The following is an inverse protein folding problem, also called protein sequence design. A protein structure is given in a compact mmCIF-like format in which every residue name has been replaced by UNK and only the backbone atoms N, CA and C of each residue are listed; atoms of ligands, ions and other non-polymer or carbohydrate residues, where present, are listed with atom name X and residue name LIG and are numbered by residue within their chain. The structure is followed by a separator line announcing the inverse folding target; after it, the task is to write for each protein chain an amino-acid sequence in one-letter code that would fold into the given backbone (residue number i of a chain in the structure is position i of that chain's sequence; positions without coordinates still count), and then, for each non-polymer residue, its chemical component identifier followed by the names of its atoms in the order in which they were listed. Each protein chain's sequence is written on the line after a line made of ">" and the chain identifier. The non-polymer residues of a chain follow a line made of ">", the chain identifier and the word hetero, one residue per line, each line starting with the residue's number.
data_IF_467848466507
#
_entry.id   IF_467848466507
#
_cell.length_a   1.000
_cell.length_b   1.000
_cell.length_c   1.000
_cell.angle_alpha   90.00
_cell.angle_beta   90.00
_cell.angle_gamma   90.00
#
_symmetry.space_group_name_H-M   'P 1'
#
loop_
_entity.id
_entity.type
_entity.pdbx_description
1 polymer ?
#
# COMPACT_ATOMS: atom_id res chain seq x y z
N UNK A 1 -28.95 -6.32 -14.88
CA UNK A 1 -28.94 -6.81 -13.83
C UNK A 1 -31.08 -7.34 -13.38
N UNK A 2 -31.67 -8.14 -13.75
CA UNK A 2 -33.10 -7.88 -12.62
C UNK A 2 -32.92 -8.49 -11.56
N UNK A 3 -33.31 -7.62 -10.31
CA UNK A 3 -33.01 -8.09 -8.87
C UNK A 3 -34.82 -8.59 -8.75
N UNK A 4 -34.84 -9.79 -7.69
CA UNK A 4 -35.75 -10.21 -7.42
C UNK A 4 -36.75 -8.58 -6.66
N UNK A 5 -37.55 -8.84 -6.44
CA UNK A 5 -38.67 -8.52 -5.85
C UNK A 5 -39.00 -8.85 -4.53
N UNK A 6 -39.04 -7.98 -3.23
CA UNK A 6 -38.09 -8.34 -2.09
C UNK A 6 -38.60 -7.24 -1.18
N UNK A 7 -39.87 -7.85 -0.01
CA UNK A 7 -40.55 -7.46 1.67
C UNK A 7 -39.32 -6.70 2.36
N UNK A 8 -39.99 -5.84 2.97
CA UNK A 8 -39.15 -5.24 3.54
C UNK A 8 -38.69 -6.01 4.83
N UNK A 9 -37.01 -6.65 4.99
CA UNK A 9 -36.66 -7.25 6.05
C UNK A 9 -36.20 -8.78 4.82
N UNK A 10 -36.48 -8.62 3.89
CA UNK A 10 -36.26 -10.12 3.07
C UNK A 10 -34.77 -10.16 2.63
N UNK A 11 -33.82 -11.22 2.42
CA UNK A 11 -32.90 -11.08 1.67
C UNK A 11 -32.83 -11.82 0.52
N UNK A 12 -32.46 -11.31 -0.80
CA UNK A 12 -32.25 -12.33 -1.68
C UNK A 12 -31.22 -12.31 -2.36
N UNK A 13 -30.82 -13.31 -4.20
CA UNK A 13 -29.90 -13.28 -4.30
C UNK A 13 -30.03 -12.81 -6.14
N UNK A 14 -29.05 -12.03 -6.78
CA UNK A 14 -28.63 -11.63 -7.73
C UNK A 14 -27.77 -12.25 -8.47
N UNK A 15 -27.42 -12.56 -9.30
CA UNK A 15 -26.39 -12.71 -10.43
C UNK A 15 -26.35 -11.77 -11.47
N UNK A 16 -24.74 -11.29 -11.33
CA UNK A 16 -24.58 -10.90 -12.36
C UNK A 16 -24.08 -11.26 -13.73
N UNK A 17 -25.12 -11.88 -14.62
CA UNK A 17 -24.72 -12.45 -15.83
C UNK A 17 -23.16 -12.00 -16.31
N UNK A 18 -22.83 -10.72 -16.87
CA UNK A 18 -21.35 -10.25 -17.08
C UNK A 18 -20.41 -11.32 -16.12
N UNK A 19 -20.45 -11.76 -15.42
CA UNK A 19 -19.52 -12.41 -14.30
C UNK A 19 -19.67 -14.04 -14.98
N UNK A 20 -20.67 -14.53 -15.60
CA UNK A 20 -20.65 -16.10 -16.14
C UNK A 20 -19.49 -16.02 -17.65
N UNK A 21 -19.45 -14.51 -18.32
CA UNK A 21 -19.11 -14.75 -19.18
C UNK A 21 -17.57 -14.55 -19.11
N UNK A 22 -16.55 -15.26 -20.15
CA UNK A 22 -15.16 -15.61 -19.20
C UNK A 22 -14.47 -14.39 -19.92
N UNK A 23 -14.66 -14.14 -21.24
CA UNK A 23 -13.95 -12.75 -21.84
C UNK A 23 -14.18 -12.01 -20.59
N UNK A 24 -15.32 -11.24 -20.49
CA UNK A 24 -15.66 -10.05 -19.34
C UNK A 24 -14.96 -10.43 -18.04
N UNK A 25 -15.37 -11.35 -17.34
CA UNK A 25 -14.45 -11.56 -16.21
C UNK A 25 -13.06 -11.67 -16.67
N UNK A 26 -12.43 -12.37 -17.43
CA UNK A 26 -10.85 -11.74 -17.70
C UNK A 26 -10.79 -10.25 -18.26
N UNK A 27 -11.35 -9.51 -18.97
CA UNK A 27 -11.13 -8.03 -19.20
C UNK A 27 -11.40 -7.34 -17.17
N UNK A 28 -11.97 -8.14 -16.52
CA UNK A 28 -12.40 -7.54 -15.46
C UNK A 28 -11.41 -7.46 -14.79
N UNK A 29 -10.78 -8.74 -14.11
CA UNK A 29 -9.65 -9.12 -13.30
C UNK A 29 -8.33 -9.18 -14.10
N UNK A 30 -7.90 -8.26 -14.94
CA UNK A 30 -6.84 -8.20 -15.82
C UNK A 30 -7.10 -6.37 -16.05
N UNK A 31 -8.02 -5.47 -15.79
CA UNK A 31 -7.82 -4.17 -16.15
C UNK A 31 -8.97 -3.34 -15.04
N UNK A 32 -9.60 -4.26 -14.28
CA UNK A 32 -10.76 -3.94 -13.01
C UNK A 32 -9.55 -3.64 -11.72
N UNK A 33 -10.18 -2.57 -11.13
CA UNK A 33 -9.39 -2.55 -9.55
C UNK A 33 -10.43 -2.54 -8.62
N UNK A 34 -11.64 -2.11 -8.66
CA UNK A 34 -12.68 -2.28 -7.94
C UNK A 34 -13.69 -2.66 -8.75
N UNK A 35 -15.18 -3.37 -8.11
CA UNK A 35 -16.10 -3.20 -8.85
C UNK A 35 -16.90 -2.42 -7.42
N UNK A 36 -17.49 -1.97 -7.91
CA UNK A 36 -18.83 -0.47 -7.52
C UNK A 36 -20.31 -1.22 -7.97
N UNK A 37 -20.54 -1.12 -7.18
CA UNK A 37 -22.30 -1.71 -6.69
C UNK A 37 -22.99 -0.80 -6.08
N UNK A 38 -24.14 -0.02 -6.85
CA UNK A 38 -24.76 0.96 -6.64
C UNK A 38 -25.75 0.50 -6.50
N UNK A 39 -27.06 0.47 -5.64
CA UNK A 39 -28.21 0.31 -5.13
C UNK A 39 -28.78 1.96 -5.40
N UNK A 40 -30.20 1.87 -6.73
CA UNK A 40 -30.87 2.80 -6.93
C UNK A 40 -32.41 2.66 -6.47
N UNK A 41 -32.94 3.34 -5.77
CA UNK A 41 -34.37 4.06 -5.52
C UNK A 41 -35.37 3.87 -6.66
N UNK A 42 -36.11 3.70 -6.58
CA UNK A 42 -37.43 3.99 -7.63
C UNK A 42 -37.51 5.33 -7.77
N UNK A 43 -37.12 6.63 -7.26
CA UNK A 43 -37.13 8.01 -7.25
C UNK A 43 -35.69 8.18 -8.17
N UNK A 44 -34.89 7.33 -8.62
CA UNK A 44 -33.55 7.23 -9.30
C UNK A 44 -32.60 7.72 -8.55
N UNK A 45 -32.31 7.77 -7.33
CA UNK A 45 -31.61 8.35 -6.13
C UNK A 45 -30.51 7.24 -5.89
N UNK A 46 -29.17 7.21 -5.77
CA UNK A 46 -28.38 6.51 -4.77
C UNK A 46 -28.99 6.28 -3.27
N UNK A 47 -29.38 5.22 -3.04
CA UNK A 47 -29.49 4.25 -1.68
C UNK A 47 -28.10 3.70 -1.19
N UNK A 48 -27.46 3.35 -1.52
CA UNK A 48 -25.69 2.65 -1.09
C UNK A 48 -25.03 2.92 -2.21
N UNK A 49 -23.49 3.12 -1.97
CA UNK A 49 -22.72 2.52 -2.60
C UNK A 49 -21.69 1.53 -2.71
N UNK A 50 -21.63 0.73 -3.08
CA UNK A 50 -20.67 -0.61 -2.15
C UNK A 50 -19.37 -1.05 -2.70
N UNK A 51 -18.20 -0.78 -2.81
CA UNK A 51 -16.95 -1.24 -3.26
C UNK A 51 -16.26 -2.57 -2.82
N UNK A 52 -15.78 -3.13 -4.10
CA UNK A 52 -15.34 -4.22 -3.51
C UNK A 52 -13.82 -4.15 -4.39
N UNK A 53 -13.01 -4.74 -3.83
CA UNK A 53 -11.60 -4.87 -4.62
C UNK A 53 -11.52 -6.26 -5.97
N UNK A 54 -11.17 -6.00 -6.50
CA UNK A 54 -11.02 -7.45 -8.08
C UNK A 54 -9.60 -7.48 -7.80
N UNK A 55 -8.93 -6.66 -7.96
CA UNK A 55 -7.72 -7.07 -8.30
C UNK A 55 -6.81 -6.37 -6.59
N UNK A 56 -5.88 -7.46 -6.13
CA UNK A 56 -5.10 -7.29 -4.99
C UNK A 56 -4.02 -5.93 -5.80
N UNK A 57 -4.06 -4.85 -5.32
CA UNK A 57 -3.47 -4.23 -5.39
C UNK A 57 -1.82 -4.30 -5.27
N UNK A 58 -1.16 -5.22 -4.64
CA UNK A 58 0.03 -5.92 -4.06
C UNK A 58 0.19 -6.40 -5.47
N UNK A 59 -0.58 -7.38 -6.23
CA UNK A 59 0.09 -8.15 -7.73
C UNK A 59 0.13 -6.98 -8.97
N UNK A 60 -0.67 -6.09 -8.76
CA UNK A 60 -0.53 -4.71 -9.77
C UNK A 60 0.68 -3.97 -9.65
N UNK A 61 0.72 -3.28 -7.88
CA UNK A 61 1.86 -2.89 -7.99
C UNK A 61 3.49 -3.79 -7.98
N UNK A 62 3.69 -5.20 -8.22
CA UNK A 62 4.34 -6.39 -8.23
C UNK A 62 5.00 -6.20 -9.66
N UNK A 63 3.79 -5.90 -10.31
CA UNK A 63 4.08 -6.18 -11.69
C UNK A 63 5.00 -5.17 -12.42
N UNK A 64 4.36 -3.88 -11.95
CA UNK A 64 4.67 -2.13 -12.18
C UNK A 64 6.03 -2.32 -11.66
N UNK A 65 6.52 -2.74 -10.52
CA UNK A 65 7.70 -2.54 -10.06
C UNK A 65 8.45 -3.36 -10.59
N UNK A 66 8.25 -4.78 -11.32
CA UNK A 66 9.06 -5.24 -11.72
C UNK A 66 9.58 -5.26 -13.08
N UNK A 67 8.43 -4.28 -14.35
CA UNK A 67 8.57 -3.38 -15.16
C UNK A 67 9.68 -2.24 -15.16
N UNK A 68 9.95 -1.73 -13.97
CA UNK A 68 10.74 -0.70 -14.25
C UNK A 68 12.36 -1.16 -14.40
N UNK A 69 13.14 -0.85 -15.29
CA UNK A 69 14.44 -0.38 -15.84
C UNK A 69 15.35 0.23 -14.21
N UNK A 70 15.65 -1.13 -13.80
CA UNK A 70 16.72 -0.51 -12.45
C UNK A 70 17.60 0.20 -13.18
N UNK A 71 17.74 1.62 -12.64
CA UNK A 71 19.01 2.16 -13.47
C UNK A 71 19.98 2.57 -12.22
N UNK A 72 21.03 2.04 -11.63
CA UNK A 72 22.26 2.51 -11.02
C UNK A 72 22.33 1.31 -10.21
N UNK A 73 23.53 1.65 -8.81
CA UNK A 73 23.90 0.68 -8.49
C UNK A 73 23.52 -0.36 -7.30
N UNK A 74 22.26 0.26 -7.44
CA UNK A 74 21.47 -0.38 -6.14
C UNK A 74 21.65 -0.08 -4.39
N UNK A 75 20.30 -0.31 -3.90
CA UNK A 75 20.80 -0.16 -2.17
C UNK A 75 22.03 -0.38 -1.60
N UNK A 76 22.35 0.22 -0.51
CA UNK A 76 22.67 0.00 0.27
C UNK A 76 22.16 -0.38 2.12
N UNK A 77 22.95 -0.61 2.98
CA UNK A 77 22.20 -0.48 4.27
C UNK A 77 23.71 0.07 4.93
N UNK A 78 24.19 0.71 5.78
CA UNK A 78 24.87 1.25 6.97
C UNK A 78 24.38 1.61 8.19
N UNK A 79 24.99 0.44 8.90
CA UNK A 79 24.37 0.73 10.32
C UNK A 79 25.83 1.44 11.15
N UNK A 80 25.28 2.31 12.15
CA UNK A 80 25.75 3.05 13.03
C UNK A 80 25.39 2.98 14.27
N UNK A 81 25.96 3.12 15.49
CA UNK A 81 25.60 3.04 16.64
C UNK A 81 23.79 3.70 17.06
N UNK A 82 23.82 4.55 16.67
CA UNK A 82 22.70 4.95 16.60
C UNK A 82 21.49 5.48 15.80
N UNK A 83 22.11 5.19 14.65
CA UNK A 83 21.37 5.36 13.09
C UNK A 83 21.54 4.33 12.21
N UNK A 84 20.26 4.01 11.80
CA UNK A 84 20.48 2.92 10.30
C UNK A 84 20.61 3.85 8.87
N UNK A 85 20.94 4.09 7.85
CA UNK A 85 20.72 5.05 7.11
C UNK A 85 20.87 4.12 5.50
N UNK A 86 19.71 3.74 4.91
CA UNK A 86 19.08 3.09 3.78
C UNK A 86 19.77 4.42 2.67
N UNK A 87 21.01 3.85 1.82
CA UNK A 87 21.38 4.15 0.61
C UNK A 87 20.83 3.77 -0.79
N UNK A 88 21.17 4.80 -1.69
CA UNK A 88 20.58 5.15 -2.73
C UNK A 88 21.48 5.89 -3.79
N UNK A 89 21.50 5.38 -5.34
CA UNK A 89 22.39 6.37 -6.11
C UNK A 89 21.30 7.88 -5.78
N UNK A 90 20.65 8.14 -5.73
CA UNK A 90 19.78 9.07 -5.38
C UNK A 90 18.94 10.15 -4.27
N UNK A 91 19.19 8.99 -2.90
CA UNK A 91 18.87 9.74 -1.88
C UNK A 91 19.09 8.52 -0.82
N UNK A 92 19.77 9.06 0.37
CA UNK A 92 19.92 8.37 1.73
C UNK A 92 18.49 8.57 2.69
N UNK A 93 18.00 7.72 3.22
CA UNK A 93 17.51 7.73 4.31
C UNK A 93 17.92 7.45 5.30
N UNK A 94 18.20 8.47 6.45
CA UNK A 94 18.56 7.59 7.79
C UNK A 94 17.40 7.55 8.74
N UNK A 95 17.27 6.31 9.87
CA UNK A 95 16.88 6.16 10.54
C UNK A 95 17.41 5.85 12.37
N UNK A 96 16.71 6.53 12.95
CA UNK A 96 17.51 6.23 14.64
C UNK A 96 16.88 5.01 14.96
N UNK A 97 17.70 4.38 15.62
CA UNK A 97 18.03 3.02 16.24
C UNK A 97 16.61 3.17 17.34
N UNK A 98 16.62 4.04 18.09
CA UNK A 98 16.14 3.97 19.22
C UNK A 98 14.67 4.24 19.22
N UNK A 99 13.63 4.33 18.30
CA UNK A 99 12.76 4.69 18.22
C UNK A 99 11.89 4.25 16.45
N UNK A 100 13.17 4.29 16.17
CA UNK A 100 12.61 4.08 14.07
C UNK A 100 12.23 5.18 13.30
N UNK A 101 12.24 6.56 14.33
CA UNK A 101 12.16 7.58 13.45
C UNK A 101 12.93 7.69 12.31
N UNK A 102 12.43 8.35 11.31
CA UNK A 102 13.80 9.41 10.14
C UNK A 102 14.30 10.75 10.94
N UNK A 103 15.61 9.77 10.70
CA UNK A 103 16.15 11.05 10.95
C UNK A 103 16.03 12.47 10.29
N UNK A 104 16.83 12.11 9.11
CA UNK A 104 17.27 13.01 7.79
C UNK A 104 16.65 12.38 6.54
N UNK A 105 16.29 12.53 5.84
CA UNK A 105 17.02 12.00 4.03
C UNK A 105 17.28 13.27 3.61
N UNK A 106 18.37 12.98 2.46
CA UNK A 106 19.45 13.52 1.90
C UNK A 106 19.21 13.48 0.87
N UNK A 107 18.97 13.90 -0.41
CA UNK A 107 18.60 14.22 -2.01
C UNK A 107 20.29 14.37 -2.40
N UNK A 108 20.72 13.17 -3.38
CA UNK A 108 21.82 13.21 -3.25
C UNK A 108 22.26 14.38 -5.00
N UNK A 109 21.10 14.56 -5.37
CA UNK A 109 21.05 15.28 -6.85
C UNK A 109 21.76 16.81 -6.26
N UNK A 110 21.45 17.70 -5.26
CA UNK A 110 21.98 18.43 -4.98
C UNK A 110 22.10 19.12 -3.69
N UNK A 111 22.54 17.66 -2.74
CA UNK A 111 22.89 17.60 -1.43
C UNK A 111 21.97 18.19 -0.56
N UNK A 112 20.87 18.09 -0.97
CA UNK A 112 19.80 19.10 -0.29
C UNK A 112 19.25 17.72 0.60
N UNK A 113 19.29 18.23 2.11
CA UNK A 113 17.96 17.76 3.30
C UNK A 113 16.65 18.02 3.21
N UNK A 114 15.96 17.08 2.94
CA UNK A 114 14.37 17.09 2.62
C UNK A 114 13.53 17.53 4.23
N UNK A 115 12.92 18.04 4.71
CA UNK A 115 12.54 18.56 5.89
C UNK A 115 11.36 17.24 5.78
N UNK A 116 11.75 16.27 6.00
CA UNK A 116 11.05 15.18 6.31
C UNK A 116 12.07 14.47 7.69
N UNK A 117 11.20 14.44 8.64
CA UNK A 117 11.78 13.85 10.06
C UNK A 117 10.46 13.49 10.90
N UNK A 118 11.28 12.89 12.21
CA UNK A 118 10.49 12.61 12.93
C UNK A 118 8.76 11.42 12.67
N UNK A 119 8.57 10.57 11.35
CA UNK A 119 7.86 9.96 10.96
C UNK A 119 7.88 8.80 10.47
N UNK A 120 7.29 7.82 9.94
CA UNK A 120 5.73 7.72 10.17
C UNK A 120 5.58 7.49 11.19
N UNK A 121 4.63 8.23 11.91
CA UNK A 121 4.03 7.22 13.22
C UNK A 121 2.67 7.63 13.39
N UNK A 122 2.05 6.67 13.91
CA UNK A 122 0.09 6.52 14.25
C UNK A 122 -0.43 8.08 14.87
N UNK A 123 -1.07 8.52 14.39
CA UNK A 123 -1.87 9.35 15.20
C UNK A 123 -2.53 9.16 16.73
N UNK A 124 -2.55 9.69 17.62
CA UNK A 124 -3.58 9.14 18.81
C UNK A 124 -2.77 7.84 19.94
N UNK A 125 -1.54 7.16 19.42
CA UNK A 125 -1.18 5.88 19.69
C UNK A 125 0.15 6.09 20.72
N UNK A 126 0.46 5.51 21.53
CA UNK A 126 1.79 5.26 22.29
C UNK A 126 1.91 4.30 21.93
N UNK A 127 3.54 4.38 20.65
CA UNK A 127 4.09 3.22 20.46
C UNK A 127 5.91 2.86 21.09
N UNK A 128 5.49 2.02 21.40
CA UNK A 128 7.18 1.58 21.98
C UNK A 128 7.49 0.59 21.05
N UNK A 129 8.99 1.02 20.50
CA UNK A 129 9.69 0.12 19.50
C UNK A 129 10.26 -1.08 20.39
N UNK A 130 10.03 -2.34 19.66
CA UNK A 130 10.14 -3.76 19.71
C UNK A 130 11.82 -4.18 19.28
N UNK A 131 11.48 -3.94 17.88
CA UNK A 131 12.96 -4.34 17.18
C UNK A 131 12.79 -3.49 15.91
N UNK A 132 13.95 -3.49 15.70
CA UNK A 132 14.49 -2.48 14.21
C UNK A 132 15.67 -3.96 13.59
N UNK A 133 15.10 -3.71 12.29
CA UNK A 133 16.19 -4.62 11.62
C UNK A 133 16.51 -3.72 10.31
N UNK A 134 17.28 -4.30 9.29
CA UNK A 134 17.63 -3.18 8.01
C UNK A 134 18.36 -4.92 7.16
N UNK A 135 18.20 -5.31 6.15
CA UNK A 135 18.59 -6.07 5.25
C UNK A 135 18.47 -5.35 3.95
N UNK A 136 19.29 -6.10 2.61
CA UNK A 136 19.15 -6.19 1.66
C UNK A 136 18.68 -7.21 0.62
N UNK A 137 18.27 -6.97 0.19
CA UNK A 137 17.03 -8.06 -0.81
C UNK A 137 17.82 -8.72 -1.94
N UNK A 138 17.47 -9.57 -2.07
CA UNK A 138 18.42 -10.74 -3.68
C UNK A 138 17.66 -9.65 -4.67
N UNK A 139 16.79 -8.69 -4.82
CA UNK A 139 16.46 -7.43 -5.70
C UNK A 139 17.75 -6.45 -5.54
N UNK A 140 18.46 -6.09 -5.24
CA UNK A 140 19.38 -5.16 -4.81
C UNK A 140 18.52 -4.04 -3.77
N UNK A 141 17.04 -3.98 -3.17
CA UNK A 141 16.14 -3.15 -2.00
C UNK A 141 16.67 -3.26 -1.18
N UNK A 142 16.95 -2.05 -0.29
CA UNK A 142 16.94 -2.13 0.84
C UNK A 142 15.82 -1.38 1.92
N UNK A 143 15.73 -2.66 2.72
CA UNK A 143 14.43 -2.55 3.64
C UNK A 143 14.65 -2.66 5.08
N UNK A 144 13.90 -1.74 6.08
CA UNK A 144 14.05 -1.54 7.41
C UNK A 144 12.59 -1.67 7.48
N UNK A 145 12.79 -2.79 8.71
CA UNK A 145 11.73 -3.77 9.63
C UNK A 145 11.33 -3.00 10.84
N UNK A 146 10.48 -2.36 10.88
CA UNK A 146 10.23 -1.69 11.86
C UNK A 146 9.17 -2.36 13.52
N UNK A 147 8.98 -2.86 14.17
CA UNK A 147 8.02 -4.08 14.71
C UNK A 147 7.76 -2.96 15.97
N UNK A 148 6.52 -2.79 16.03
CA UNK A 148 5.70 -1.40 17.60
C UNK A 148 4.99 -2.52 18.22
N UNK A 149 4.60 -2.03 19.70
CA UNK A 149 3.93 -2.21 20.78
C UNK A 149 3.29 -1.36 20.66
N UNK A 150 1.70 -1.74 20.39
CA UNK A 150 1.23 -0.08 21.22
C UNK A 150 0.87 -0.43 22.55
N UNK A 151 0.44 0.61 23.49
CA UNK A 151 -0.08 0.53 24.82
C UNK A 151 -1.65 1.44 24.67
N UNK A 152 -2.41 0.79 24.79
CA UNK A 152 -4.34 1.02 24.95
C UNK A 152 -4.18 1.49 26.33
#
# INVERSE_FOLDING_TARGET
>A
MNLPALEPGETGYACIDAWENPEIREKIFSKGDVLELEAIGLDGKSVCTRTYPISFARSYFEGQLASLKRTGKGCCVNEADSLITLCSDWVDISFRRNDATIYSVLRKKDNRIIPLKDGPLPVGMQMKLVSLSARMEQRGDAILCARYRGGG
#
